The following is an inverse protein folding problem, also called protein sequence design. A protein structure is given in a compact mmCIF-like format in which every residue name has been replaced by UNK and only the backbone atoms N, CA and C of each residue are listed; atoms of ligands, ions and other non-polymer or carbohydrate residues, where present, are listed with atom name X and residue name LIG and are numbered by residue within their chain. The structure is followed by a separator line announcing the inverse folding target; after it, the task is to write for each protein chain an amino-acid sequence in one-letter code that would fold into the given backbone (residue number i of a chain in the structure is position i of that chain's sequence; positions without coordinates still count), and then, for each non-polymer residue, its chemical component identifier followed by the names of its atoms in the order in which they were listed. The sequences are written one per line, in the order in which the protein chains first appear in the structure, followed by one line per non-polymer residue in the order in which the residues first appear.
data_IF_373011615146
#
_entry.id   IF_373011615146
#
_cell.length_a   1.000
_cell.length_b   1.000
_cell.length_c   1.000
_cell.angle_alpha   90.00
_cell.angle_beta   90.00
_cell.angle_gamma   90.00
#
_symmetry.space_group_name_H-M   'P 1'
#
loop_
_entity.id
_entity.type
_entity.pdbx_description
1 polymer ?
#
# COMPACT_ATOMS: atom_id res chain seq x y z
N UNK A 1 -5.95 12.27 11.63
CA UNK A 1 -4.58 12.11 10.85
C UNK A 1 -4.22 13.74 11.47
N UNK A 2 -3.00 13.98 12.71
CA UNK A 2 -2.36 15.17 12.80
C UNK A 2 -1.67 15.46 11.13
N UNK A 3 -2.33 17.21 11.38
CA UNK A 3 -1.33 17.74 9.96
C UNK A 3 -0.14 17.66 9.77
N UNK A 4 1.01 17.70 10.63
CA UNK A 4 2.03 17.18 10.69
C UNK A 4 2.56 15.93 10.41
N UNK A 5 1.62 14.81 10.62
CA UNK A 5 2.03 13.62 10.25
C UNK A 5 1.53 13.56 8.16
N UNK A 6 0.61 14.14 7.88
CA UNK A 6 0.33 13.99 6.31
C UNK A 6 1.50 14.88 5.77
N UNK A 7 1.96 15.69 6.45
CA UNK A 7 2.71 17.05 5.66
C UNK A 7 4.14 15.97 5.54
N UNK A 8 4.64 15.59 6.78
CA UNK A 8 5.46 14.05 6.41
C UNK A 8 5.85 13.09 5.63
N UNK A 9 4.46 12.19 5.48
CA UNK A 9 4.03 11.71 4.61
C UNK A 9 3.99 12.08 3.06
N UNK A 10 3.68 13.07 2.98
CA UNK A 10 3.48 13.84 1.63
C UNK A 10 4.54 13.99 1.33
N UNK A 11 5.65 14.22 2.23
CA UNK A 11 7.18 14.77 1.68
C UNK A 11 8.11 14.01 1.37
N UNK A 12 7.67 12.79 1.80
CA UNK A 12 8.40 11.40 1.73
C UNK A 12 7.65 11.25 0.42
N UNK A 13 6.76 11.18 0.03
CA UNK A 13 6.13 10.64 -1.08
C UNK A 13 7.08 11.94 -2.28
N UNK A 14 6.80 12.99 -2.48
CA UNK A 14 7.66 13.88 -3.37
C UNK A 14 9.07 13.28 -3.36
N UNK A 15 9.57 13.33 -2.19
CA UNK A 15 11.26 12.53 -1.89
C UNK A 15 11.36 11.45 -3.01
N UNK A 16 10.22 10.52 -2.91
CA UNK A 16 10.12 9.31 -3.60
C UNK A 16 9.88 9.36 -5.02
N UNK A 17 9.35 10.57 -5.45
CA UNK A 17 8.82 10.56 -6.86
C UNK A 17 10.17 11.09 -7.39
N UNK A 18 10.96 11.69 -7.21
CA UNK A 18 12.02 11.95 -7.98
C UNK A 18 12.88 11.20 -8.24
N UNK A 19 13.07 10.38 -7.70
CA UNK A 19 13.31 8.74 -7.91
C UNK A 19 12.84 8.54 -9.71
N UNK A 20 13.99 8.08 -10.04
CA UNK A 20 13.65 7.06 -11.22
C UNK A 20 12.90 5.60 -10.82
N UNK A 21 12.63 5.35 -11.76
CA UNK A 21 11.52 3.82 -11.69
C UNK A 21 12.41 2.90 -11.66
N UNK A 22 13.53 2.62 -12.32
CA UNK A 22 14.72 1.66 -12.09
C UNK A 22 15.43 1.65 -10.47
N UNK A 23 15.54 2.98 -9.81
CA UNK A 23 15.97 3.28 -8.78
C UNK A 23 14.39 2.38 -7.41
N UNK A 24 13.38 3.46 -7.33
CA UNK A 24 12.54 2.41 -6.75
C UNK A 24 12.42 0.95 -6.76
N UNK A 25 12.42 0.19 -8.18
CA UNK A 25 12.62 -1.22 -8.39
C UNK A 25 13.95 -1.46 -7.06
N UNK A 26 14.92 -1.27 -7.24
CA UNK A 26 15.82 -1.67 -6.77
C UNK A 26 16.14 -1.80 -5.38
N UNK A 27 15.46 -0.41 -4.93
CA UNK A 27 14.95 -0.40 -3.12
C UNK A 27 13.89 -1.30 -2.91
N UNK A 28 13.26 -1.46 -4.02
CA UNK A 28 11.87 -2.14 -2.89
C UNK A 28 12.66 -4.00 -3.05
N UNK A 29 13.17 -4.55 -4.11
CA UNK A 29 13.86 -5.77 -4.09
C UNK A 29 14.50 -5.89 -2.80
N UNK A 30 15.63 -4.55 -2.49
CA UNK A 30 16.22 -4.83 -1.08
C UNK A 30 15.36 -4.63 0.06
N UNK A 31 14.26 -4.12 0.00
CA UNK A 31 13.41 -4.10 1.05
C UNK A 31 12.72 -5.63 1.59
N UNK A 32 12.38 -6.22 0.47
CA UNK A 32 11.74 -7.58 0.28
C UNK A 32 12.96 -8.46 0.87
N UNK A 33 13.80 -8.27 0.44
CA UNK A 33 15.05 -9.14 1.43
C UNK A 33 15.04 -9.23 2.90
N UNK A 34 14.85 -7.59 3.44
CA UNK A 34 14.99 -7.10 4.59
C UNK A 34 13.89 -7.71 5.15
N UNK A 35 12.88 -8.03 4.90
CA UNK A 35 11.72 -8.14 5.26
C UNK A 35 11.38 -10.16 5.20
N UNK A 36 12.03 -10.61 4.54
CA UNK A 36 12.37 -12.05 4.65
C UNK A 36 13.55 -12.28 5.45
N UNK A 37 13.81 -11.80 5.62
CA UNK A 37 15.13 -11.86 6.67
C UNK A 37 14.53 -11.92 7.99
N UNK A 38 13.78 -10.73 8.23
CA UNK A 38 12.88 -10.47 9.40
C UNK A 38 11.59 -11.81 9.98
N UNK A 39 11.29 -12.02 8.41
CA UNK A 39 10.58 -13.88 8.86
C UNK A 39 11.06 -14.81 9.34
N UNK A 40 12.54 -14.69 8.35
CA UNK A 40 13.16 -15.74 8.81
C UNK A 40 13.67 -15.92 10.45
N UNK A 41 13.75 -14.58 10.82
CA UNK A 41 14.15 -14.60 12.66
C UNK A 41 12.86 -14.97 13.46
N UNK A 42 11.49 -15.40 12.82
CA UNK A 42 10.75 -16.02 13.50
C UNK A 42 11.01 -17.38 14.35
N UNK A 43 10.31 -17.09 15.47
CA UNK A 43 10.70 -18.76 16.04
C UNK A 43 8.81 -18.88 16.67
N UNK A 44 8.40 -19.89 15.73
CA UNK A 44 7.07 -19.96 16.14
C UNK A 44 6.31 -20.53 17.38
N UNK A 45 7.16 -21.28 18.01
CA UNK A 45 6.91 -21.89 19.66
C UNK A 45 6.97 -20.45 20.31
N UNK A 46 7.51 -19.39 19.96
CA UNK A 46 7.97 -18.54 20.88
C UNK A 46 7.00 -17.34 20.40
N UNK A 47 7.30 -16.95 19.34
CA UNK A 47 6.61 -15.46 18.95
C UNK A 47 5.18 -16.23 18.26
N UNK A 48 4.29 -15.69 18.52
CA UNK A 48 2.87 -15.71 17.93
C UNK A 48 2.47 -15.37 16.33
N UNK A 49 1.43 -15.08 16.27
CA UNK A 49 0.62 -14.56 14.88
C UNK A 49 1.86 -13.87 14.25
N UNK A 50 2.22 -13.68 12.96
CA UNK A 50 2.64 -12.85 12.43
C UNK A 50 1.59 -11.87 11.70
N UNK A 51 1.67 -10.53 11.95
CA UNK A 51 0.97 -9.35 11.15
C UNK A 51 2.19 -8.24 11.30
N UNK A 52 1.40 -7.72 10.31
CA UNK A 52 1.88 -6.33 9.87
C UNK A 52 2.25 -5.50 11.08
N UNK A 53 2.74 -4.24 11.75
CA UNK A 53 3.38 -3.63 12.71
C UNK A 53 2.42 -2.36 12.33
N UNK A 54 1.84 -2.20 11.25
CA UNK A 54 1.16 -1.05 11.00
C UNK A 54 0.00 -1.14 12.52
N UNK A 55 0.32 0.14 12.85
CA UNK A 55 -0.53 0.55 13.96
C UNK A 55 -2.25 0.49 14.02
N UNK A 56 -2.89 -0.41 14.88
CA UNK A 56 -4.64 0.06 14.86
C UNK A 56 -5.08 0.95 14.72
N UNK A 57 -4.51 2.12 15.38
CA UNK A 57 -5.03 3.69 15.42
C UNK A 57 -4.90 4.80 14.05
N UNK A 58 -4.30 3.88 13.41
CA UNK A 58 -3.68 4.38 11.92
C UNK A 58 -4.08 3.80 10.66
N UNK A 59 -4.91 2.81 10.81
CA UNK A 59 -6.20 2.30 9.99
C UNK A 59 -7.40 2.33 9.93
N UNK A 60 -7.53 2.51 9.08
CA UNK A 60 -9.15 2.84 8.77
C UNK A 60 -10.38 2.08 8.84
N UNK A 61 -9.79 0.50 9.20
CA UNK A 61 -11.03 -0.24 9.70
C UNK A 61 -10.99 -0.39 10.73
N UNK A 62 -12.48 -0.53 11.17
CA UNK A 62 -12.98 -0.56 12.82
C UNK A 62 -13.02 -1.91 13.13
N UNK A 63 -12.04 -3.10 12.49
CA UNK A 63 -12.21 -4.44 12.71
C UNK A 63 -11.33 -4.13 14.66
N UNK A 64 -11.92 -5.42 15.19
CA UNK A 64 -11.11 -5.73 16.09
C UNK A 64 -10.13 -6.26 15.73
N UNK A 65 -8.84 -5.97 16.55
CA UNK A 65 -7.36 -6.45 16.49
C UNK A 65 -7.26 -6.34 17.48
N UNK A 66 -7.69 -7.61 18.46
CA UNK A 66 -7.40 -7.93 19.73
C UNK A 66 -5.77 -9.43 19.56
N UNK A 67 -6.07 -9.99 18.51
CA UNK A 67 -5.25 -11.05 17.69
C UNK A 67 -3.65 -9.69 17.80
N UNK A 68 -3.65 -8.21 17.88
CA UNK A 68 -2.32 -8.17 18.14
C UNK A 68 -2.34 -7.38 19.16
N UNK A 69 -2.63 -7.70 20.16
CA UNK A 69 -2.48 -7.61 22.07
C UNK A 69 -2.12 -8.84 22.82
N UNK A 70 -2.57 -9.70 21.69
CA UNK A 70 -2.08 -11.38 22.19
C UNK A 70 -0.62 -11.39 21.75
N UNK A 71 0.61 -12.57 22.16
CA UNK A 71 1.61 -12.96 21.46
C UNK A 71 1.59 -12.82 19.88
N UNK A 72 2.65 -11.89 19.25
CA UNK A 72 2.52 -11.57 17.95
C UNK A 72 3.68 -11.28 17.25
N UNK A 73 3.96 -11.42 16.16
CA UNK A 73 5.54 -11.46 15.60
C UNK A 73 4.88 -9.69 14.50
N UNK A 74 5.34 -8.66 15.03
CA UNK A 74 5.34 -7.41 13.91
C UNK A 74 6.25 -7.57 12.94
N UNK A 75 6.06 -7.48 11.84
CA UNK A 75 6.68 -7.39 10.51
C UNK A 75 6.22 -5.82 10.09
N UNK A 76 7.54 -4.70 10.07
CA UNK A 76 7.19 -3.73 9.63
C UNK A 76 7.60 -3.57 7.95
N UNK A 77 6.84 -3.08 7.67
CA UNK A 77 6.21 -2.67 5.76
C UNK A 77 6.00 -1.21 6.01
N UNK A 78 6.42 -0.49 6.62
CA UNK A 78 6.15 0.89 6.37
C UNK A 78 6.87 1.26 5.21
N UNK A 79 8.15 1.21 4.77
CA UNK A 79 9.08 1.34 3.87
C UNK A 79 8.48 0.91 2.55
N UNK A 80 7.09 0.24 2.17
CA UNK A 80 6.62 -0.25 0.86
C UNK A 80 5.31 0.92 0.49
N UNK A 81 5.54 2.48 0.26
CA UNK A 81 4.92 3.18 0.06
C UNK A 81 5.53 3.86 -1.51
N UNK A 82 5.88 3.25 -2.22
CA UNK A 82 5.96 3.94 -3.32
C UNK A 82 5.68 3.14 -4.99
N UNK A 83 4.95 4.38 -6.14
CA UNK A 83 4.69 3.26 -7.13
C UNK A 83 5.66 3.23 -7.93
N UNK A 84 5.91 1.99 -8.62
CA UNK A 84 6.92 1.61 -9.34
C UNK A 84 7.34 1.48 -10.84
N UNK A 85 6.11 1.84 -11.57
CA UNK A 85 5.58 1.63 -13.11
C UNK A 85 4.47 1.63 -12.99
N UNK A 86 4.13 3.00 -13.99
CA UNK A 86 2.61 3.14 -14.83
C UNK A 86 2.95 3.26 -16.45
N UNK A 87 2.27 1.72 -16.72
CA UNK A 87 2.05 1.91 -18.13
C UNK A 87 0.53 2.33 -18.96
N UNK A 88 0.89 3.28 -19.74
CA UNK A 88 0.11 3.95 -20.37
C UNK A 88 -0.69 2.97 -21.03
N UNK A 89 0.29 2.07 -22.42
CA UNK A 89 -0.19 1.19 -22.98
C UNK A 89 -1.50 0.23 -22.40
N UNK A 90 -0.83 -0.59 -21.45
CA UNK A 90 -1.43 -1.39 -20.72
C UNK A 90 -2.62 -1.17 -19.80
N UNK A 91 -2.41 0.34 -19.30
CA UNK A 91 -3.87 1.03 -18.63
C UNK A 91 -3.38 0.35 -17.12
N UNK A 92 -1.61 0.32 -16.61
CA UNK A 92 -2.10 -0.47 -15.50
C UNK A 92 -0.69 -0.29 -14.72
N UNK A 93 -1.25 0.22 -13.26
CA UNK A 93 -0.06 0.49 -12.48
C UNK A 93 0.28 -0.25 -11.35
N UNK A 94 1.57 -0.53 -11.52
CA UNK A 94 2.10 -1.46 -10.56
C UNK A 94 2.91 -0.36 -9.37
N UNK A 95 2.31 -1.26 -7.83
CA UNK A 95 2.56 -0.30 -6.68
C UNK A 95 3.05 -0.95 -5.67
N UNK A 96 3.18 -0.74 -4.60
CA UNK A 96 3.77 -1.47 -3.46
C UNK A 96 2.80 -1.36 -2.24
N UNK A 97 2.53 -2.25 -1.73
CA UNK A 97 1.29 -2.63 -0.73
C UNK A 97 0.70 -1.45 0.19
N UNK A 98 1.56 -0.91 0.84
CA UNK A 98 1.38 0.28 1.42
C UNK A 98 1.28 1.76 1.04
N UNK A 99 1.10 1.75 -0.84
CA UNK A 99 0.76 3.09 -1.52
C UNK A 99 -0.61 3.37 -1.15
N UNK A 100 -0.85 4.80 -1.07
CA UNK A 100 -2.33 5.05 -0.41
C UNK A 100 -3.07 5.78 -1.95
N UNK A 101 -4.09 5.31 -1.84
CA UNK A 101 -5.52 5.77 -2.87
C UNK A 101 -5.11 7.31 -3.53
N UNK A 102 -4.57 8.41 -2.82
CA UNK A 102 -4.94 9.46 -2.69
C UNK A 102 -3.06 10.03 -3.55
N UNK A 103 -2.35 8.75 -3.60
CA UNK A 103 -1.16 8.89 -3.94
C UNK A 103 -1.44 8.29 -5.47
N UNK A 104 -1.83 7.46 -5.41
CA UNK A 104 -2.56 7.06 -6.88
C UNK A 104 -2.96 8.01 -8.04
N UNK A 105 -4.09 8.81 -7.15
CA UNK A 105 -5.19 9.55 -7.63
C UNK A 105 -4.14 10.96 -8.19
N UNK A 106 -3.00 11.70 -7.28
CA UNK A 106 -2.42 12.75 -7.37
C UNK A 106 -1.63 12.49 -8.21
N UNK A 107 -1.06 11.48 -8.51
CA UNK A 107 -0.14 10.61 -10.05
C UNK A 107 -1.11 10.80 -11.26
N UNK A 108 -1.96 10.06 -11.30
CA UNK A 108 -2.90 9.59 -12.41
C UNK A 108 -3.50 10.77 -13.03
N UNK A 109 -4.08 11.89 -12.19
CA UNK A 109 -5.16 12.34 -12.73
C UNK A 109 -3.98 13.62 -13.47
N UNK A 110 -3.39 14.36 -13.63
CA UNK A 110 -2.80 14.80 -14.19
C UNK A 110 -2.20 14.27 -15.53
N UNK A 111 -2.31 13.18 -15.56
CA UNK A 111 -2.43 12.17 -16.96
C UNK A 111 -3.52 11.53 -17.53
N UNK A 112 -4.18 12.63 -17.29
CA UNK A 112 -6.14 12.41 -17.86
C UNK A 112 -6.16 11.04 -17.32
N UNK A 113 -5.56 10.09 -16.00
CA UNK A 113 -6.15 8.82 -15.92
C UNK A 113 -6.51 8.81 -14.66
N UNK A 114 -7.78 7.69 -14.79
CA UNK A 114 -8.33 7.20 -13.48
C UNK A 114 -7.99 5.88 -13.28
N UNK A 115 -8.27 5.11 -11.66
CA UNK A 115 -8.33 4.12 -11.08
C UNK A 115 -9.42 3.33 -11.78
N UNK A 116 -9.64 2.36 -12.43
CA UNK A 116 -10.71 1.50 -12.40
C UNK A 116 -12.03 1.50 -11.51
N UNK A 117 -11.76 0.67 -10.44
CA UNK A 117 -12.11 1.28 -9.59
C UNK A 117 -11.48 2.35 -8.44
N UNK A 118 -12.20 3.12 -7.76
CA UNK A 118 -12.06 4.26 -7.28
C UNK A 118 -12.78 4.13 -5.68
N UNK A 119 -11.86 3.91 -4.67
CA UNK A 119 -12.21 4.08 -3.08
C UNK A 119 -12.25 5.41 -2.63
N UNK A 120 -13.48 5.16 -2.09
CA UNK A 120 -13.90 6.44 -1.24
C UNK A 120 -12.85 7.35 -0.64
N UNK A 121 -12.14 6.53 0.49
CA UNK A 121 -11.04 7.44 1.17
C UNK A 121 -9.64 7.03 0.70
N UNK A 122 -9.05 8.55 0.91
CA UNK A 122 -7.78 9.14 0.67
C UNK A 122 -6.23 7.79 0.71
N UNK A 123 -6.65 7.56 2.28
CA UNK A 123 -6.34 7.21 3.51
C UNK A 123 -5.87 5.54 3.52
N UNK A 124 -6.80 5.05 2.20
CA UNK A 124 -7.21 3.50 1.90
C UNK A 124 -5.75 2.87 1.62
N UNK A 125 -5.10 1.76 2.02
CA UNK A 125 -4.17 1.46 0.83
C UNK A 125 -4.20 0.27 0.09
N UNK A 126 -3.52 0.04 -1.07
CA UNK A 126 -3.97 -0.69 -2.03
C UNK A 126 -3.66 -2.17 -1.73
N UNK A 127 -2.77 -2.82 -0.93
CA UNK A 127 -2.93 -3.72 0.01
C UNK A 127 -3.75 -4.03 1.02
N UNK A 128 -4.19 -3.21 1.74
CA UNK A 128 -5.72 -3.33 2.55
C UNK A 128 -6.78 -3.64 1.05
N UNK A 129 -6.81 -2.53 0.29
CA UNK A 129 -7.96 -2.94 -0.42
C UNK A 129 -7.86 -4.49 -0.96
N UNK A 130 -6.86 -4.99 -1.91
CA UNK A 130 -6.89 -5.91 -2.23
C UNK A 130 -6.72 -7.22 -1.07
N UNK A 131 -6.64 -6.97 0.05
CA UNK A 131 -7.03 -7.73 1.13
C UNK A 131 -8.33 -7.96 1.85
N UNK A 132 -9.04 -6.88 1.71
CA UNK A 132 -10.15 -6.32 2.22
C UNK A 132 -11.28 -7.03 0.85
N UNK A 133 -11.23 -7.44 0.26
CA UNK A 133 -11.41 -7.19 -1.45
C UNK A 133 -11.84 -6.04 -2.28
N UNK A 134 -12.28 -4.86 -1.13
CA UNK A 134 -11.96 -3.91 -2.27
C UNK A 134 -13.27 -3.42 -3.13
N UNK A 135 -14.53 -3.75 -2.52
CA UNK A 135 -15.04 -3.46 -3.28
C UNK A 135 -15.97 -1.74 -2.89
N UNK A 136 -15.79 -1.43 -4.05
CA UNK A 136 -16.49 0.45 -3.57
C UNK A 136 -16.44 0.76 -5.92
N UNK A 137 -16.52 2.30 -5.85
CA UNK A 137 -17.21 2.54 -6.96
C UNK A 137 -16.31 1.93 -7.94
N UNK A 138 -17.52 1.77 -9.12
CA UNK A 138 -16.78 1.12 -10.33
C UNK A 138 -16.84 -0.48 -10.62
N UNK A 139 -17.02 -1.29 -9.50
CA UNK A 139 -16.64 -2.31 -8.79
C UNK A 139 -18.12 -3.66 -9.36
N UNK A 140 -18.98 -2.68 -9.81
CA UNK A 140 -20.40 -3.16 -10.54
C UNK A 140 -19.85 -2.99 -12.14
N UNK A 141 -18.76 -2.95 -12.79
CA UNK A 141 -18.47 -2.88 -13.94
C UNK A 141 -17.28 -3.72 -14.04
N UNK A 142 -16.55 -3.35 -12.95
CA UNK A 142 -14.97 -4.12 -13.03
C UNK A 142 -14.41 -4.95 -12.32
N UNK A 143 -15.24 -5.46 -11.29
CA UNK A 143 -14.82 -6.54 -10.62
C UNK A 143 -14.61 -5.92 -8.96
N UNK A 144 -13.97 -6.56 -8.40
CA UNK A 144 -13.10 -6.31 -6.80
C UNK A 144 -11.44 -5.55 -7.53
N UNK A 145 -11.23 -5.18 -6.34
CA UNK A 145 -10.28 -4.11 -6.66
C UNK A 145 -8.98 -5.00 -7.19
N UNK A 146 -8.24 -4.77 -8.13
CA UNK A 146 -7.15 -5.99 -8.79
C UNK A 146 -5.76 -5.51 -8.00
N UNK A 147 -5.54 -6.93 -8.17
CA UNK A 147 -3.75 -7.15 -7.58
C UNK A 147 -2.95 -5.74 -8.44
N UNK A 148 -3.04 -5.92 -9.34
CA UNK A 148 -2.43 -5.00 -10.98
C UNK A 148 -3.55 -3.69 -11.06
N UNK A 149 -3.47 -2.50 -10.47
CA UNK A 149 -4.63 -1.57 -10.55
C UNK A 149 -4.67 -1.18 -11.81
N UNK A 150 -6.30 -1.26 -12.69
CA UNK A 150 -6.56 -0.94 -13.32
C UNK A 150 -6.50 0.53 -13.87
N UNK A 151 -6.24 1.18 -14.71
CA UNK A 151 -6.80 2.36 -15.41
C UNK A 151 -7.47 2.75 -16.72
N UNK A 152 -8.28 4.02 -16.32
CA UNK A 152 -9.40 4.05 -17.22
C UNK A 152 -9.25 5.59 -17.51
N UNK A 153 -9.70 6.04 -18.80
CA UNK A 153 -9.89 7.91 -19.35
C UNK A 153 -11.06 8.00 -18.86
#
# INVERSE_FOLDING_TARGET
MSLTLYILDYLGELKSQRKSFKQRQKEHDENVMKTIIRLKKRNPLKDGLICTARKPWVTVGIRNVDYKRARHFPVDLSAFCKILEIDHVRMVVKCEPFVKMGQITRVTVPMNLAPAVVPELDNLTVGGLINGSGLEGGSHLHGLFPTLLSLMR
#
